data_IF_302367326498
#
_entry.id   IF_302367326498
#
_cell.length_a   1.000
_cell.length_b   1.000
_cell.length_c   1.000
_cell.angle_alpha   90.00
_cell.angle_beta   90.00
_cell.angle_gamma   90.00
#
_symmetry.space_group_name_H-M   'P 1'
#
loop_
_entity.id
_entity.type
_entity.pdbx_description
1 polymer ?
#
# COMPACT_ATOMS: atom_id res chain seq x y z
N UNK A 1 33.91 27.21 30.24
CA UNK A 1 32.28 27.71 29.55
C UNK A 1 32.65 26.57 28.76
N UNK A 2 31.17 26.20 28.96
CA UNK A 2 30.66 24.47 27.96
C UNK A 2 29.38 25.05 27.06
N UNK A 3 29.80 25.45 26.37
CA UNK A 3 28.43 25.80 25.22
C UNK A 3 27.62 24.62 25.38
N UNK A 4 26.09 24.32 25.48
CA UNK A 4 25.23 23.07 25.24
C UNK A 4 24.99 23.12 24.25
N UNK A 5 25.29 22.69 23.25
CA UNK A 5 24.95 22.61 21.72
C UNK A 5 23.34 22.02 21.81
N UNK A 6 22.15 22.50 21.35
CA UNK A 6 20.85 22.44 21.57
C UNK A 6 20.55 21.62 20.10
N UNK A 7 20.71 19.88 20.38
CA UNK A 7 20.17 19.59 19.07
C UNK A 7 18.48 19.99 18.73
N UNK A 8 17.91 20.71 17.93
CA UNK A 8 16.64 20.52 17.78
C UNK A 8 16.36 19.53 16.90
N UNK A 9 15.37 18.38 17.85
CA UNK A 9 14.76 17.34 17.21
C UNK A 9 13.62 17.79 16.42
N UNK A 10 12.75 18.27 15.64
CA UNK A 10 11.60 18.19 15.30
C UNK A 10 11.27 17.79 13.58
N UNK A 11 11.49 17.03 13.03
CA UNK A 11 10.48 16.99 11.90
C UNK A 11 9.03 16.90 11.91
N UNK A 12 8.37 17.50 12.70
CA UNK A 12 6.47 17.67 12.39
C UNK A 12 6.24 17.32 11.08
N UNK A 13 5.87 16.63 10.19
CA UNK A 13 4.93 15.99 9.04
C UNK A 13 3.66 16.96 9.82
N UNK A 14 3.49 17.98 9.53
CA UNK A 14 2.20 19.00 9.70
C UNK A 14 1.69 18.57 7.90
N UNK A 15 0.74 17.86 7.54
CA UNK A 15 0.02 17.75 6.76
C UNK A 15 -1.32 19.14 6.96
N UNK A 16 -1.12 20.06 6.36
CA UNK A 16 -2.19 20.68 6.52
C UNK A 16 -2.93 20.79 5.32
N UNK A 17 -4.48 20.95 5.70
CA UNK A 17 -5.45 21.02 4.98
C UNK A 17 -5.28 21.92 3.63
N UNK A 18 -4.41 22.67 3.40
CA UNK A 18 -4.53 23.47 2.29
C UNK A 18 -3.14 22.43 1.65
N UNK A 19 -2.27 21.68 2.08
CA UNK A 19 -1.71 20.69 1.26
C UNK A 19 -2.33 20.08 0.55
N UNK A 20 -3.71 19.30 0.78
CA UNK A 20 -4.43 18.18 -0.09
C UNK A 20 -5.36 18.62 -1.16
N UNK A 21 -5.92 20.14 -0.49
CA UNK A 21 -6.45 21.41 -1.57
C UNK A 21 -5.56 21.38 -3.31
N UNK A 22 -4.30 21.65 -3.05
CA UNK A 22 -3.74 21.67 -4.57
C UNK A 22 -3.19 20.32 -5.22
N UNK A 23 -3.69 19.26 -4.21
CA UNK A 23 -3.18 18.31 -5.24
C UNK A 23 -4.08 18.05 -6.64
N UNK A 24 -5.90 18.15 -6.10
CA UNK A 24 -6.71 17.80 -7.26
C UNK A 24 -7.03 19.50 -8.00
N UNK A 25 -5.97 19.88 -8.82
CA UNK A 25 -7.00 20.62 -9.87
C UNK A 25 -8.07 20.47 -10.60
N UNK A 26 -8.32 20.05 -10.46
CA UNK A 26 -9.99 19.36 -11.12
C UNK A 26 -11.01 19.22 -10.26
N UNK A 27 -10.55 19.70 -8.91
CA UNK A 27 -12.29 19.48 -8.26
C UNK A 27 -13.43 19.70 -8.15
N UNK A 28 -14.39 19.40 -7.97
CA UNK A 28 -15.85 19.60 -8.24
C UNK A 28 -15.88 19.76 -10.04
N UNK A 29 -15.32 19.32 -10.89
CA UNK A 29 -15.18 19.40 -12.20
C UNK A 29 -16.07 17.76 -12.75
N UNK A 30 -16.57 18.05 -14.12
CA UNK A 30 -16.47 17.00 -14.62
C UNK A 30 -15.63 16.20 -15.43
N UNK A 31 -14.18 16.83 -15.26
CA UNK A 31 -13.28 16.07 -15.80
C UNK A 31 -12.66 15.21 -14.62
N UNK A 32 -12.60 15.52 -13.28
CA UNK A 32 -12.53 14.85 -12.31
C UNK A 32 -12.72 13.92 -12.24
N UNK A 33 -14.84 13.49 -12.11
CA UNK A 33 -15.80 12.29 -12.59
C UNK A 33 -14.77 11.53 -13.82
N UNK A 34 -14.91 12.06 -14.75
CA UNK A 34 -13.97 11.43 -16.11
C UNK A 34 -12.59 10.81 -15.45
N UNK A 35 -11.35 11.30 -14.62
CA UNK A 35 -10.67 11.01 -14.11
C UNK A 35 -10.50 9.33 -13.25
N UNK A 36 -11.40 9.70 -12.66
CA UNK A 36 -12.07 8.88 -11.67
C UNK A 36 -12.79 7.99 -12.60
N UNK A 37 -13.34 7.75 -13.03
CA UNK A 37 -13.75 6.72 -14.18
C UNK A 37 -13.11 6.30 -15.29
N UNK A 38 -12.42 6.63 -15.35
CA UNK A 38 -11.14 5.97 -16.55
C UNK A 38 -10.05 5.41 -15.43
N UNK A 39 -9.63 5.94 -14.31
CA UNK A 39 -9.07 4.84 -13.00
C UNK A 39 -9.37 3.77 -12.67
N UNK A 40 -11.00 4.08 -12.37
CA UNK A 40 -11.64 2.43 -12.30
C UNK A 40 -12.05 1.65 -13.30
N UNK A 41 -11.78 2.14 -14.85
CA UNK A 41 -12.04 1.55 -15.51
C UNK A 41 -10.49 0.24 -16.09
N UNK A 42 -9.66 1.03 -15.76
CA UNK A 42 -8.21 0.64 -16.43
C UNK A 42 -7.77 -0.51 -14.94
N UNK A 43 -8.03 0.37 -13.89
CA UNK A 43 -8.16 -0.51 -12.85
C UNK A 43 -8.65 -2.17 -12.81
N UNK A 44 -10.00 -1.97 -13.23
CA UNK A 44 -10.36 -3.71 -13.87
C UNK A 44 -10.12 -4.08 -14.83
N UNK A 45 -9.75 -3.59 -14.98
CA UNK A 45 -8.78 -4.10 -17.12
C UNK A 45 -7.83 -5.04 -16.48
N UNK A 46 -7.31 -4.58 -15.93
CA UNK A 46 -6.06 -4.82 -15.34
C UNK A 46 -6.25 -6.55 -14.54
N UNK A 47 -6.96 -5.94 -13.81
CA UNK A 47 -7.51 -7.47 -12.94
C UNK A 47 -8.06 -8.74 -13.50
N UNK A 48 -9.08 -7.94 -14.74
CA UNK A 48 -9.51 -9.41 -15.46
C UNK A 48 -8.91 -9.85 -16.28
N UNK A 49 -7.88 -8.79 -17.26
CA UNK A 49 -6.62 -9.17 -18.26
C UNK A 49 -6.08 -10.53 -17.40
N UNK A 50 -5.41 -9.98 -16.21
CA UNK A 50 -4.35 -10.94 -15.42
C UNK A 50 -5.61 -12.38 -15.05
N UNK A 51 -6.89 -12.68 -15.13
CA UNK A 51 -7.65 -13.82 -14.53
C UNK A 51 -7.93 -14.07 -15.76
N UNK A 52 -8.15 -13.61 -17.18
CA UNK A 52 -8.51 -14.05 -18.51
C UNK A 52 -6.92 -15.23 -18.99
N UNK A 53 -5.68 -14.28 -18.59
CA UNK A 53 -4.34 -15.11 -18.82
C UNK A 53 -4.22 -16.23 -18.15
N UNK A 54 -4.88 -16.84 -16.64
CA UNK A 54 -4.84 -17.53 -16.31
C UNK A 54 -5.73 -18.63 -16.45
N UNK A 55 -7.00 -18.53 -17.35
CA UNK A 55 -7.82 -19.01 -17.94
C UNK A 55 -7.05 -20.19 -19.48
N UNK A 56 -6.51 -19.05 -20.34
CA UNK A 56 -5.74 -19.45 -21.39
C UNK A 56 -4.18 -20.39 -20.76
N UNK A 57 -3.94 -19.91 -19.60
CA UNK A 57 -2.88 -20.68 -19.54
C UNK A 57 -3.48 -22.31 -19.55
N UNK A 58 -4.42 -22.43 -18.49
CA UNK A 58 -4.99 -23.63 -18.46
C UNK A 58 -5.75 -24.58 -19.50
N UNK A 59 -5.81 -23.82 -20.51
CA UNK A 59 -6.43 -24.12 -22.05
C UNK A 59 -5.17 -24.36 -22.57
N UNK A 60 -4.07 -24.26 -22.55
CA UNK A 60 -2.25 -24.51 -23.77
C UNK A 60 -2.54 -23.13 -24.31
N UNK A 61 -2.85 -22.54 -24.02
CA UNK A 61 -2.83 -21.05 -25.02
C UNK A 61 -1.75 -20.08 -24.99
N UNK A 62 -0.54 -19.83 -24.53
CA UNK A 62 0.44 -19.37 -23.94
C UNK A 62 0.74 -17.98 -24.73
N UNK A 63 1.11 -17.79 -26.01
CA UNK A 63 0.80 -16.94 -26.49
C UNK A 63 -0.11 -15.71 -26.07
N UNK A 64 -1.60 -16.57 -26.59
CA UNK A 64 -2.43 -15.37 -25.35
C UNK A 64 -2.67 -15.08 -24.05
N UNK A 65 -2.25 -15.66 -23.29
CA UNK A 65 -2.14 -15.39 -21.65
C UNK A 65 -1.09 -14.70 -21.81
N UNK A 66 0.23 -14.51 -22.55
CA UNK A 66 1.25 -14.06 -22.39
C UNK A 66 0.84 -11.97 -23.29
N UNK A 67 -0.10 -11.97 -24.14
CA UNK A 67 -0.96 -10.99 -24.51
C UNK A 67 -1.69 -10.26 -23.45
N UNK A 68 -2.56 -11.14 -22.89
CA UNK A 68 -3.28 -10.68 -21.66
C UNK A 68 -2.34 -10.09 -20.68
N UNK A 69 -1.27 -10.90 -20.18
CA UNK A 69 -0.83 -10.39 -18.80
C UNK A 69 0.04 -8.93 -19.50
N UNK A 70 0.66 -8.67 -20.73
CA UNK A 70 1.43 -7.49 -21.56
C UNK A 70 0.29 -6.18 -21.58
N UNK A 71 -1.27 -6.96 -21.88
CA UNK A 71 -2.23 -5.81 -21.85
C UNK A 71 -2.10 -5.35 -20.35
N UNK A 72 -2.57 -6.35 -19.55
CA UNK A 72 -2.63 -5.98 -17.96
C UNK A 72 -1.09 -5.25 -17.63
N UNK A 73 -0.03 -5.09 -17.94
CA UNK A 73 0.86 -4.25 -17.47
C UNK A 73 0.65 -2.56 -18.25
N UNK A 74 0.25 -2.75 -19.64
CA UNK A 74 0.16 -0.95 -19.98
C UNK A 74 -1.09 -0.71 -19.04
N UNK A 75 -2.00 -1.15 -18.66
CA UNK A 75 -3.71 -1.00 -18.25
C UNK A 75 -3.23 -0.49 -16.95
N UNK A 76 -2.19 -1.00 -15.92
CA UNK A 76 -1.51 -0.43 -15.11
C UNK A 76 -0.63 0.82 -15.01
N UNK A 77 -0.26 1.14 -15.89
CA UNK A 77 0.26 2.38 -16.51
C UNK A 77 -0.78 3.72 -16.86
N UNK A 78 -1.68 2.93 -17.26
CA UNK A 78 -2.84 4.12 -17.78
C UNK A 78 -3.53 4.42 -16.36
N UNK A 79 -4.34 3.84 -15.79
CA UNK A 79 -4.56 3.51 -14.43
C UNK A 79 -3.99 4.12 -13.64
N UNK A 80 -2.52 4.72 -13.52
CA UNK A 80 -0.87 5.35 -12.71
C UNK A 80 -1.41 6.94 -13.57
N UNK A 81 -1.06 6.69 -14.63
CA UNK A 81 -1.37 8.31 -15.15
C UNK A 81 -2.80 9.03 -14.45
N UNK A 82 -4.23 8.22 -14.45
CA UNK A 82 -5.17 9.10 -13.88
C UNK A 82 -4.94 9.38 -12.55
N UNK A 83 -4.69 8.11 -11.91
CA UNK A 83 -5.03 8.22 -10.40
C UNK A 83 -3.52 9.98 -10.03
N UNK A 84 -2.30 10.05 -10.69
CA UNK A 84 -1.53 10.90 -10.55
C UNK A 84 -2.43 12.27 -11.38
N UNK A 85 -2.92 12.69 -11.87
CA UNK A 85 -3.72 13.82 -12.25
C UNK A 85 -4.73 13.86 -11.13
N UNK A 86 -5.15 12.88 -10.11
CA UNK A 86 -6.07 12.99 -9.40
C UNK A 86 -5.89 13.68 -8.13
N UNK A 87 -4.22 13.41 -8.10
CA UNK A 87 -3.40 13.71 -6.61
C UNK A 87 -3.17 12.68 -5.60
N UNK A 88 -3.37 10.89 -6.21
CA UNK A 88 -3.90 10.28 -5.52
C UNK A 88 -2.26 9.29 -4.69
N UNK A 89 -1.00 9.58 -5.39
CA UNK A 89 -0.08 9.38 -5.09
C UNK A 89 1.10 10.67 -4.57
N UNK A 90 0.86 10.10 -3.28
CA UNK A 90 1.90 10.90 -1.99
C UNK A 90 2.79 10.54 -1.66
N UNK A 91 3.81 10.92 -0.85
CA UNK A 91 5.19 10.40 -0.32
C UNK A 91 4.56 9.01 0.38
N UNK A 92 5.32 8.12 1.24
CA UNK A 92 5.22 7.06 1.75
C UNK A 92 4.39 7.28 2.91
N UNK A 93 4.50 8.17 3.88
CA UNK A 93 3.28 8.75 5.17
C UNK A 93 1.95 8.99 4.33
N UNK A 94 2.06 10.00 3.67
CA UNK A 94 0.49 10.04 3.04
C UNK A 94 0.24 9.00 2.00
N UNK A 95 0.89 8.19 1.51
CA UNK A 95 0.63 6.60 1.21
C UNK A 95 -0.04 5.68 1.68
N UNK A 96 0.85 5.68 2.85
CA UNK A 96 0.18 4.53 4.61
C UNK A 96 -0.90 5.39 4.63
N UNK A 97 -1.10 6.50 4.86
CA UNK A 97 -2.41 7.10 5.77
C UNK A 97 -3.95 7.04 4.80
N UNK A 98 -3.31 7.38 3.57
CA UNK A 98 -4.47 6.62 2.17
C UNK A 98 -4.88 5.30 2.47
N UNK A 99 -3.92 4.77 2.05
CA UNK A 99 -4.43 3.07 2.38
C UNK A 99 -4.70 2.79 3.99
N UNK A 100 -4.17 2.87 4.54
CA UNK A 100 -5.27 2.40 6.17
C UNK A 100 -7.03 3.20 5.82
N UNK A 101 -6.91 4.44 5.65
CA UNK A 101 -8.26 5.19 5.56
C UNK A 101 -8.96 4.37 4.82
N UNK A 102 -8.59 4.15 2.87
CA UNK A 102 -9.28 3.17 2.29
C UNK A 102 -9.87 1.69 2.93
N UNK A 103 -9.10 1.01 3.58
CA UNK A 103 -8.75 -0.35 4.81
C UNK A 103 -9.95 0.19 5.20
N UNK A 104 -9.99 0.51 6.19
CA UNK A 104 -10.89 1.03 7.28
C UNK A 104 -12.56 1.39 6.69
N UNK A 105 -12.32 2.27 5.80
CA UNK A 105 -14.20 2.12 5.13
C UNK A 105 -14.52 1.01 4.62
N UNK A 106 -13.55 0.15 4.01
CA UNK A 106 -14.13 -0.78 3.36
C UNK A 106 -14.52 -2.07 4.57
N UNK A 107 -14.10 -2.09 5.53
CA UNK A 107 -14.45 -3.27 6.47
C UNK A 107 -15.25 -2.59 7.32
N UNK A 108 -15.18 -1.38 8.01
CA UNK A 108 -16.65 -0.81 8.82
C UNK A 108 -17.59 -0.64 7.67
N UNK A 109 -17.66 0.08 7.10
CA UNK A 109 -18.88 0.51 6.01
C UNK A 109 -19.09 -0.26 4.93
N UNK A 110 -18.37 -0.36 3.73
CA UNK A 110 -18.44 -1.21 2.80
C UNK A 110 -19.19 -2.46 2.95
N UNK A 111 -18.14 -3.30 3.24
CA UNK A 111 -18.46 -5.11 3.26
C UNK A 111 -19.43 -5.30 4.68
N UNK A 112 -19.89 -4.44 5.21
CA UNK A 112 -20.30 -4.58 6.65
C UNK A 112 -21.47 -4.45 5.93
N UNK A 113 -22.54 -3.33 5.07
CA UNK A 113 -23.26 -2.96 4.23
C UNK A 113 -23.68 -4.21 3.24
N UNK A 114 -22.79 -4.38 2.13
CA UNK A 114 -23.08 -5.43 1.38
C UNK A 114 -22.99 -6.96 2.03
N UNK A 115 -22.75 -7.05 3.52
CA UNK A 115 -23.05 -8.42 3.90
C UNK A 115 -24.48 -8.33 4.65
N UNK A 116 -24.91 -7.25 4.94
CA UNK A 116 -26.38 -7.07 5.04
C UNK A 116 -27.30 -7.62 4.52
N UNK A 117 -26.89 -6.50 2.90
CA UNK A 117 -27.95 -6.71 2.06
C UNK A 117 -27.88 -7.95 1.86
N UNK A 118 -26.62 -8.41 1.14
CA UNK A 118 -26.91 -10.21 0.41
C UNK A 118 -27.29 -11.21 1.78
N UNK A 119 -27.37 -11.20 3.39
CA UNK A 119 -28.32 -11.54 4.07
C UNK A 119 -29.67 -11.36 4.02
N UNK A 120 -30.48 -10.52 3.55
CA UNK A 120 -31.26 -9.82 3.53
C UNK A 120 -32.14 -10.48 2.18
N UNK A 121 -31.33 -10.28 1.16
CA UNK A 121 -31.26 -10.80 -0.24
C UNK A 121 -31.68 -12.27 -0.44
N UNK A 122 -31.21 -12.95 1.02
CA UNK A 122 -30.88 -14.48 0.78
C UNK A 122 -29.80 -15.38 0.60
N UNK A 123 -28.84 -14.56 0.09
CA UNK A 123 -27.66 -14.74 0.05
C UNK A 123 -26.21 -15.23 1.08
N UNK A 124 -26.92 -16.30 1.86
CA UNK A 124 -26.25 -15.79 2.76
C UNK A 124 -24.53 -16.38 3.04
N UNK A 125 -24.14 -17.21 2.27
CA UNK A 125 -22.70 -17.65 1.47
C UNK A 125 -21.65 -16.84 1.15
N UNK A 126 -22.58 -16.08 0.21
CA UNK A 126 -22.02 -14.45 0.29
C UNK A 126 -22.28 -13.60 1.16
N UNK A 127 -22.71 -13.40 1.77
CA UNK A 127 -23.01 -12.21 3.23
C UNK A 127 -21.61 -12.54 3.84
N UNK A 128 -21.58 -14.31 4.22
CA UNK A 128 -20.36 -14.62 4.89
C UNK A 128 -18.99 -14.42 4.41
N UNK A 129 -18.62 -14.45 2.98
CA UNK A 129 -17.63 -14.37 1.94
C UNK A 129 -17.26 -13.24 2.56
N UNK A 130 -18.22 -11.90 2.39
CA UNK A 130 -17.92 -10.13 2.93
C UNK A 130 -17.71 -10.10 4.40
N UNK A 131 -17.63 -10.65 4.69
CA UNK A 131 -17.61 -10.53 6.41
C UNK A 131 -15.89 -11.25 6.51
N UNK A 132 -15.60 -12.12 6.00
CA UNK A 132 -14.17 -12.57 5.92
C UNK A 132 -13.39 -11.88 5.53
N UNK A 133 -13.57 -11.22 4.42
CA UNK A 133 -13.00 -9.89 3.73
C UNK A 133 -12.66 -9.02 4.54
N UNK A 134 -14.11 -8.44 5.04
CA UNK A 134 -14.22 -7.40 5.88
C UNK A 134 -12.52 -7.33 7.03
N UNK A 135 -13.07 -8.69 7.75
CA UNK A 135 -11.96 -9.17 8.50
C UNK A 135 -10.42 -9.13 8.07
N UNK A 136 -10.23 -9.50 6.80
CA UNK A 136 -8.89 -9.05 6.16
C UNK A 136 -8.84 -7.61 6.38
N UNK A 137 -9.45 -6.45 5.52
CA UNK A 137 -9.10 -5.38 5.57
C UNK A 137 -8.80 -4.71 6.46
N UNK A 138 -9.20 -5.50 7.74
CA UNK A 138 -9.22 -4.67 9.53
C UNK A 138 -7.54 -5.11 9.65
N UNK A 139 -7.11 -6.57 9.20
CA UNK A 139 -5.73 -6.60 9.18
C UNK A 139 -5.10 -5.46 8.30
N UNK A 140 -5.53 -5.64 7.37
CA UNK A 140 -4.27 -4.70 6.17
C UNK A 140 -4.62 -3.38 7.09
N UNK A 141 -5.43 -2.38 7.59
CA UNK A 141 -5.72 -1.09 7.97
C UNK A 141 -4.61 -1.24 9.51
N UNK A 142 -4.42 -2.20 10.16
CA UNK A 142 -3.85 -2.60 11.34
C UNK A 142 -2.12 -2.51 10.72
N UNK A 143 -1.84 -2.99 9.64
CA UNK A 143 -0.97 -3.12 9.32
C UNK A 143 -0.33 -1.89 8.92
N UNK A 144 -0.90 -1.13 7.79
CA UNK A 144 -0.44 0.15 7.13
C UNK A 144 -0.68 1.22 8.33
N UNK A 145 -1.26 1.35 9.45
CA UNK A 145 -1.12 2.27 10.74
C UNK A 145 0.09 1.81 11.55
N UNK A 146 0.60 0.80 11.66
CA UNK A 146 2.08 0.29 12.29
C UNK A 146 3.02 1.12 11.72
N UNK A 147 2.94 0.24 10.52
CA UNK A 147 3.93 1.15 9.16
C UNK A 147 4.38 2.73 9.74
N UNK A 148 3.02 3.13 9.08
CA UNK A 148 3.11 4.75 9.26
C UNK A 148 3.86 5.69 10.82
N UNK A 149 3.40 4.85 11.55
CA UNK A 149 3.83 4.66 13.54
C UNK A 149 5.26 4.65 13.20
N UNK A 150 6.00 3.67 12.44
CA UNK A 150 7.53 3.16 12.48
C UNK A 150 7.87 4.23 12.24
N UNK A 151 7.59 5.01 10.91
CA UNK A 151 7.95 6.05 9.79
C UNK A 151 7.75 6.91 10.63
N UNK A 152 7.13 7.77 11.04
CA UNK A 152 6.65 8.81 12.06
C UNK A 152 7.76 8.87 13.23
N UNK A 153 8.03 7.62 14.10
CA UNK A 153 8.85 7.79 15.06
C UNK A 153 10.46 7.93 14.62
N UNK A 154 10.28 7.73 13.56
CA UNK A 154 12.07 6.95 13.18
C UNK A 154 12.13 5.51 13.28
N UNK A 155 11.72 4.62 13.92
CA UNK A 155 11.68 3.64 14.15
C UNK A 155 11.69 2.06 12.86
N UNK A 156 11.56 2.77 11.67
CA UNK A 156 12.30 1.95 10.75
C UNK A 156 13.19 1.15 10.84
N UNK A 157 14.53 1.88 10.70
CA UNK A 157 15.49 0.91 10.69
C UNK A 157 16.27 1.21 12.27
N UNK A 158 16.00 1.68 13.23
CA UNK A 158 15.98 1.75 14.60
C UNK A 158 15.16 1.22 15.56
N UNK A 159 15.60 0.68 16.66
CA UNK A 159 14.83 0.67 17.46
C UNK A 159 14.52 0.59 18.94
N UNK A 160 14.47 0.43 19.48
CA UNK A 160 14.94 1.01 21.07
C UNK A 160 15.05 -0.07 22.24
N UNK A 161 15.04 -1.24 21.15
CA UNK A 161 15.33 -2.97 21.67
C UNK A 161 16.50 -3.75 20.24
N UNK A 162 17.02 -4.30 21.39
CA UNK A 162 17.86 -5.03 20.29
C UNK A 162 16.63 -6.27 19.52
N UNK A 163 17.38 -5.95 18.22
CA UNK A 163 16.30 -6.95 17.17
C UNK A 163 17.56 -7.49 16.51
N UNK A 164 17.05 -8.54 15.73
CA UNK A 164 17.90 -8.91 14.60
C UNK A 164 17.61 -8.53 12.96
N UNK A 165 18.24 -7.90 12.38
CA UNK A 165 18.50 -7.51 10.95
C UNK A 165 19.13 -8.28 9.97
N UNK A 166 18.04 -8.23 9.17
CA UNK A 166 18.66 -9.06 7.46
C UNK A 166 18.57 -8.14 6.34
N UNK A 167 19.21 -8.17 5.96
CA UNK A 167 19.55 -7.69 4.40
C UNK A 167 18.93 -8.55 3.20
N UNK A 168 17.77 -7.70 2.84
CA UNK A 168 17.15 -8.56 1.52
C UNK A 168 17.65 -8.60 0.17
N UNK A 169 18.74 -8.04 0.46
CA UNK A 169 19.49 -8.38 -0.70
C UNK A 169 20.44 -9.71 -0.77
N UNK A 170 21.02 -10.05 0.32
CA UNK A 170 22.31 -10.82 0.69
C UNK A 170 21.90 -11.84 1.83
N UNK A 171 20.50 -11.60 2.67
CA UNK A 171 21.06 -12.90 3.69
C UNK A 171 21.75 -12.62 4.67
N UNK A 172 22.43 -10.86 4.77
CA UNK A 172 23.53 -10.72 5.95
C UNK A 172 22.61 -10.37 7.00
N UNK A 173 23.14 -10.67 8.56
CA UNK A 173 22.35 -10.65 9.87
C UNK A 173 23.23 -9.80 10.26
N UNK A 174 22.68 -9.03 11.32
CA UNK A 174 23.11 -7.90 12.15
C UNK A 174 22.08 -8.07 13.04
N UNK A 175 22.83 -8.26 14.80
CA UNK A 175 21.98 -7.98 16.12
C UNK A 175 22.87 -6.71 16.75
N UNK A 176 21.14 -6.32 16.69
CA UNK A 176 21.67 -4.77 17.33
C UNK A 176 20.32 -3.47 17.53
N UNK A 177 20.37 -2.57 17.91
CA UNK A 177 18.95 -1.73 17.68
C UNK A 177 18.80 -1.03 16.38
N UNK A 178 19.62 -0.90 15.47
CA UNK A 178 19.96 -0.29 14.28
C UNK A 178 20.51 -0.80 13.38
N UNK A 179 19.56 -1.24 12.31
CA UNK A 179 20.34 -1.64 10.74
C UNK A 179 21.70 -0.79 10.54
N UNK A 180 23.04 -1.31 9.87
CA UNK A 180 23.77 -0.58 9.38
C UNK A 180 23.32 0.45 8.36
N UNK A 181 24.33 0.98 7.79
CA UNK A 181 24.08 2.01 6.72
C UNK A 181 24.13 2.03 5.60
N UNK A 182 25.31 0.86 5.47
CA UNK A 182 25.59 -0.05 4.27
C UNK A 182 25.91 -1.50 4.37
N UNK A 183 25.16 -2.05 4.20
CA UNK A 183 25.68 -3.99 4.27
C UNK A 183 27.23 -4.19 3.98
N UNK A 184 27.78 -4.65 5.30
CA UNK A 184 29.00 -5.16 5.11
C UNK A 184 29.42 -5.94 4.05
N UNK A 185 28.23 -7.36 3.60
CA UNK A 185 28.76 -8.22 2.90
C UNK A 185 28.46 -7.60 1.77
N UNK A 186 27.35 -7.18 0.97
CA UNK A 186 27.52 -6.65 -0.42
C UNK A 186 27.02 -4.90 -0.95
N UNK A 187 27.11 -4.25 0.18
CA UNK A 187 27.46 -3.14 -0.08
C UNK A 187 25.85 -2.26 -0.42
N UNK A 188 25.26 -3.02 -0.59
CA UNK A 188 23.18 -2.31 -0.52
C UNK A 188 23.16 -1.58 0.57
N UNK A 189 22.41 -0.02 0.37
CA UNK A 189 22.14 0.74 1.74
C UNK A 189 21.37 0.46 2.53
N UNK A 190 21.28 1.22 3.40
CA UNK A 190 20.36 0.38 4.78
C UNK A 190 19.01 0.23 4.23
N UNK A 191 18.13 0.92 3.37
CA UNK A 191 16.94 0.64 2.75
C UNK A 191 16.52 -1.02 2.70
N UNK A 192 17.94 -1.71 2.51
CA UNK A 192 17.68 -3.00 1.96
C UNK A 192 17.54 -4.20 3.15
N UNK A 193 17.77 -3.30 4.54
CA UNK A 193 17.42 -4.41 5.69
C UNK A 193 15.80 -3.93 6.61
N UNK A 194 15.67 -5.50 6.81
CA UNK A 194 14.53 -5.35 8.02
C UNK A 194 15.04 -6.08 8.97
N UNK A 195 13.70 -6.41 9.95
CA UNK A 195 13.73 -7.16 10.98
C UNK A 195 13.56 -8.71 10.69
N UNK A 196 14.39 -9.42 10.79
CA UNK A 196 14.32 -10.94 10.47
C UNK A 196 12.96 -11.46 11.02
N UNK A 197 12.12 -11.86 9.99
CA UNK A 197 10.81 -12.65 10.45
C UNK A 197 11.11 -14.36 10.75
N UNK A 198 10.92 -14.88 11.99
CA UNK A 198 10.82 -16.27 11.48
C UNK A 198 9.56 -16.74 11.47
N UNK A 199 9.30 -17.04 10.10
CA UNK A 199 7.37 -17.75 10.32
C UNK A 199 7.42 -19.18 9.33
N UNK A 200 8.51 -20.14 9.47
CA UNK A 200 8.64 -21.15 9.35
C UNK A 200 9.13 -22.32 10.26
#
# INVERSE_FOLDING_TARGET
>A
MLDRIIINKEPKFFITEETAMEKNKYAGTQTEKNLEAAFAGESQARNKYTYFASVAKKEGYEQMAALFLSTAENEKEHAKLWFKELGGIGNTAENLLEAAAGENYEWTDMYAGFAETAEKEGFKALAAKFRLVAAIEKRHEERYRALLKNLENAEVFERSEVKIWECRNCGHIVVGTKAPVVCPTCAHPQAFFEIMAENY
#
